data_IF_167762452079
#
_entry.id   IF_167762452079
#
_cell.length_a   1.000
_cell.length_b   1.000
_cell.length_c   1.000
_cell.angle_alpha   90.00
_cell.angle_beta   90.00
_cell.angle_gamma   90.00
#
_symmetry.space_group_name_H-M   'P 1'
#
loop_
_entity.id
_entity.type
_entity.pdbx_description
1 polymer ?
#
# COMPACT_ATOMS: atom_id res chain seq x y z
N UNK A 1 -12.20 -5.27 -0.73
CA UNK A 1 -11.28 -6.00 -1.08
C UNK A 1 -11.98 -6.01 -2.77
N UNK A 2 -10.90 -6.10 -3.28
CA UNK A 2 -11.01 -5.84 -4.68
C UNK A 2 -10.97 -6.81 -5.53
N UNK A 3 -10.31 -8.20 -5.50
CA UNK A 3 -10.22 -9.51 -6.31
C UNK A 3 -8.92 -9.31 -7.37
N UNK A 4 -9.73 -9.81 -8.39
CA UNK A 4 -8.65 -9.79 -9.17
C UNK A 4 -8.91 -8.97 -10.07
N UNK A 5 -7.55 -8.39 -10.94
CA UNK A 5 -7.85 -7.48 -12.15
C UNK A 5 -7.33 -5.98 -10.71
N UNK A 6 -7.24 -4.70 -11.87
CA UNK A 6 -7.27 -3.57 -11.31
C UNK A 6 -8.36 -3.04 -10.66
N UNK A 7 -8.43 -2.75 -9.38
CA UNK A 7 -9.06 -2.36 -8.85
C UNK A 7 -9.40 -1.01 -7.85
N UNK A 8 -10.47 -0.39 -7.35
CA UNK A 8 -10.42 0.51 -7.38
C UNK A 8 -11.66 0.66 -5.80
N UNK A 9 -10.77 1.01 -4.63
CA UNK A 9 -11.33 0.26 -3.48
C UNK A 9 -11.73 1.66 -2.79
N UNK A 10 -12.98 2.27 -2.66
CA UNK A 10 -13.25 3.51 -1.24
C UNK A 10 -13.97 2.98 -0.10
N UNK A 11 -13.12 3.11 0.93
CA UNK A 11 -13.92 2.83 2.10
C UNK A 11 -14.98 3.55 2.64
N UNK A 12 -15.77 3.51 3.65
CA UNK A 12 -16.52 4.11 4.12
C UNK A 12 -16.77 4.77 5.08
N UNK A 13 -17.70 4.68 6.26
CA UNK A 13 -17.86 5.65 7.48
C UNK A 13 -17.25 4.12 8.26
N UNK A 14 -16.26 4.69 8.82
CA UNK A 14 -16.12 3.04 9.84
C UNK A 14 -14.49 2.78 9.62
N UNK A 15 -13.81 1.90 10.50
CA UNK A 15 -12.56 1.63 10.30
C UNK A 15 -12.78 0.54 9.32
N UNK A 16 -11.83 0.53 8.08
CA UNK A 16 -11.95 -0.41 7.44
C UNK A 16 -10.04 -1.19 6.89
N UNK A 17 -11.17 -2.44 6.72
CA UNK A 17 -9.56 -3.58 6.35
C UNK A 17 -9.56 -3.23 4.70
N UNK A 18 -8.79 -3.11 3.67
CA UNK A 18 -8.49 -2.84 2.26
C UNK A 18 -7.51 -3.74 1.97
N UNK A 19 -7.90 -4.62 0.99
CA UNK A 19 -7.28 -5.35 0.44
C UNK A 19 -7.28 -5.73 -1.07
N UNK A 20 -6.60 -4.61 -2.13
CA UNK A 20 -6.75 -4.61 -3.10
C UNK A 20 -6.87 -6.01 -3.96
N UNK A 21 -5.67 -6.97 -3.89
CA UNK A 21 -6.00 -7.90 -4.50
C UNK A 21 -6.94 -9.44 -3.89
N UNK A 22 -6.95 -10.29 -4.35
CA UNK A 22 -7.19 -11.90 -3.79
C UNK A 22 -6.04 -12.58 -3.13
N UNK A 23 -6.06 -12.52 -1.95
CA UNK A 23 -5.21 -13.11 -1.35
C UNK A 23 -4.60 -14.06 -1.33
N UNK A 24 -5.56 -15.26 -2.04
CA UNK A 24 -5.81 -16.72 -2.39
C UNK A 24 -4.99 -17.06 -3.65
N UNK A 25 -5.06 -16.23 -4.58
CA UNK A 25 -4.44 -16.11 -5.41
C UNK A 25 -3.20 -16.49 -5.71
N UNK A 26 -2.26 -17.19 -6.08
CA UNK A 26 -0.80 -17.62 -6.46
C UNK A 26 -0.05 -16.40 -6.36
N UNK A 27 0.03 -15.52 -7.00
CA UNK A 27 0.39 -14.33 -7.11
C UNK A 27 -0.35 -13.28 -6.78
N UNK A 28 -0.69 -12.50 -5.94
CA UNK A 28 -1.94 -12.36 -5.51
C UNK A 28 -0.88 -10.64 -5.88
N UNK A 29 -1.68 -9.37 -6.81
CA UNK A 29 -1.13 -8.37 -7.40
C UNK A 29 -0.67 -8.64 -8.60
N UNK A 30 -0.54 -9.51 -9.26
CA UNK A 30 0.87 -9.93 -10.28
C UNK A 30 0.06 -9.40 -11.52
N UNK A 31 0.17 -8.20 -12.07
CA UNK A 31 -0.02 -7.43 -13.20
C UNK A 31 -0.89 -6.21 -12.49
N UNK A 32 -1.38 -6.13 -11.44
CA UNK A 32 -2.93 -5.54 -11.13
C UNK A 32 -2.33 -4.25 -10.20
N UNK A 33 -2.67 -2.71 -10.64
CA UNK A 33 -2.38 -1.88 -9.86
C UNK A 33 -4.04 -1.35 -9.24
N UNK A 34 -4.14 -1.59 -8.42
CA UNK A 34 -5.13 -0.95 -7.66
C UNK A 34 -5.16 0.48 -6.86
N UNK A 35 -6.46 0.88 -6.59
CA UNK A 35 -6.31 2.06 -5.88
C UNK A 35 -6.95 1.74 -4.60
N UNK A 36 -6.90 2.19 -3.22
CA UNK A 36 -7.01 2.17 -2.04
C UNK A 36 -7.30 3.73 -1.36
N UNK A 37 -8.27 3.62 -1.06
CA UNK A 37 -8.84 5.12 -0.54
C UNK A 37 -9.63 4.49 1.24
N UNK A 38 -9.39 5.07 2.29
CA UNK A 38 -9.43 4.50 3.49
C UNK A 38 -11.11 4.82 3.88
N UNK A 39 -10.84 6.26 3.46
CA UNK A 39 -11.91 7.30 4.26
C UNK A 39 -11.18 7.80 5.35
N UNK A 40 -11.89 8.49 7.10
CA UNK A 40 -11.35 9.10 7.65
C UNK A 40 -11.15 8.73 8.70
N UNK A 41 -11.21 7.36 9.23
CA UNK A 41 -11.02 7.01 10.30
C UNK A 41 -9.97 5.84 10.62
N UNK A 42 -9.96 4.76 11.43
CA UNK A 42 -8.24 3.97 11.44
C UNK A 42 -8.81 3.04 10.42
N UNK A 43 -7.57 3.39 9.07
CA UNK A 43 -8.00 2.06 7.85
C UNK A 43 -6.50 1.21 7.68
N UNK A 44 -6.81 0.04 7.70
CA UNK A 44 -5.36 -0.92 7.31
C UNK A 44 -5.70 -1.28 6.21
N UNK A 45 -4.54 -0.91 5.34
CA UNK A 45 -4.17 -1.30 3.67
C UNK A 45 -3.16 -2.37 4.03
N UNK A 46 -3.79 -3.40 3.38
CA UNK A 46 -2.96 -4.81 3.46
C UNK A 46 -2.73 -4.74 2.27
N UNK A 47 -1.15 -4.92 2.15
CA UNK A 47 0.06 -5.04 1.40
C UNK A 47 0.80 -6.44 1.12
N UNK A 48 0.64 -7.27 2.18
CA UNK A 48 1.11 -8.68 2.39
C UNK A 48 0.39 -9.35 3.53
N UNK A 49 0.29 -10.53 3.58
CA UNK A 49 0.42 -11.65 4.80
C UNK A 49 1.49 -12.52 5.09
N UNK A 50 1.07 -13.76 6.17
CA UNK A 50 2.41 -14.28 6.33
C UNK A 50 2.87 -15.21 5.55
N UNK A 51 2.47 -15.57 4.17
CA UNK A 51 2.76 -15.92 3.04
C UNK A 51 3.77 -15.08 2.10
N UNK A 52 3.75 -13.96 2.08
CA UNK A 52 4.61 -13.10 1.20
C UNK A 52 4.10 -11.61 1.35
N UNK A 53 4.80 -10.69 0.45
CA UNK A 53 4.36 -9.48 0.01
C UNK A 53 3.10 -9.59 -0.91
N UNK A 54 2.31 -8.83 -1.36
CA UNK A 54 1.56 -8.78 -2.45
C UNK A 54 2.04 -7.76 -3.56
N UNK A 55 1.92 -7.80 -4.67
CA UNK A 55 2.52 -6.70 -5.92
C UNK A 55 4.21 -6.59 -5.97
N UNK A 56 4.90 -8.16 -5.80
CA UNK A 56 6.26 -8.13 -6.16
C UNK A 56 6.65 -9.28 -6.95
N UNK A 57 5.65 -9.18 -7.93
CA UNK A 57 6.65 -10.18 -9.14
C UNK A 57 6.83 -9.13 -10.46
N UNK A 58 6.22 -8.38 -10.77
CA UNK A 58 5.63 -7.81 -12.30
C UNK A 58 6.81 -6.11 -12.65
N UNK A 59 7.81 -5.91 -11.26
CA UNK A 59 8.08 -4.25 -11.34
C UNK A 59 7.84 -3.15 -11.09
N UNK A 60 7.00 -2.57 -11.83
CA UNK A 60 6.73 -1.43 -11.81
C UNK A 60 4.73 -1.56 -12.25
N UNK A 61 4.53 -2.83 -12.59
CA UNK A 61 3.37 -2.61 -13.71
C UNK A 61 2.45 -3.80 -12.76
N UNK A 62 2.68 -3.66 -11.20
CA UNK A 62 1.99 -4.08 -10.28
C UNK A 62 2.30 -3.14 -8.95
N UNK A 63 1.29 -2.40 -8.74
CA UNK A 63 1.54 -2.12 -7.08
C UNK A 63 0.47 -1.25 -6.86
N UNK A 64 0.03 -1.24 -5.52
CA UNK A 64 -1.20 -0.32 -5.35
C UNK A 64 -0.85 1.18 -4.78
N UNK A 65 -2.09 2.21 -5.04
CA UNK A 65 -1.94 3.48 -5.08
C UNK A 65 -2.54 3.76 -3.86
N UNK A 66 -1.75 4.37 -3.07
CA UNK A 66 -2.98 4.36 -1.56
C UNK A 66 -3.08 6.17 -1.52
N UNK A 67 -4.52 6.63 -1.23
CA UNK A 67 -4.71 7.69 -2.35
C UNK A 67 -5.29 8.89 -0.52
N UNK A 68 -5.37 8.25 0.70
CA UNK A 68 -5.88 8.86 1.84
C UNK A 68 -5.25 8.83 2.88
N UNK A 69 -4.28 8.09 3.17
CA UNK A 69 -3.33 7.71 3.99
C UNK A 69 -3.15 8.99 5.21
N UNK A 70 -3.61 8.50 6.49
CA UNK A 70 -3.72 9.46 7.53
C UNK A 70 -2.43 9.48 8.87
N UNK A 71 -1.78 10.03 8.57
CA UNK A 71 -0.53 9.51 9.47
C UNK A 71 -1.08 9.38 10.83
N UNK A 72 -0.74 8.48 11.67
CA UNK A 72 -0.71 7.88 12.96
C UNK A 72 -2.17 7.71 13.30
N UNK A 73 -3.20 7.92 12.23
CA UNK A 73 -4.30 6.74 12.44
C UNK A 73 -4.02 5.57 11.62
N UNK A 74 -3.91 5.55 10.59
CA UNK A 74 -3.70 4.42 9.18
C UNK A 74 -2.73 3.42 10.00
N UNK A 75 -2.92 2.53 8.99
CA UNK A 75 -1.45 1.21 9.37
C UNK A 75 -1.67 0.41 7.70
N UNK A 76 -0.35 0.55 7.94
CA UNK A 76 -0.05 -0.50 6.49
C UNK A 76 0.58 -2.10 7.01
N UNK A 77 -0.39 -3.08 6.05
CA UNK A 77 0.36 -4.54 6.52
C UNK A 77 1.31 -4.74 5.77
N UNK A 78 2.33 -5.22 5.95
CA UNK A 78 3.22 -5.99 5.29
C UNK A 78 3.93 -7.36 5.92
N UNK A 79 4.39 -7.90 5.05
CA UNK A 79 5.15 -9.65 5.49
C UNK A 79 5.65 -9.44 6.30
N UNK A 80 6.99 -8.59 6.13
CA UNK A 80 8.28 -8.09 7.08
C UNK A 80 8.60 -6.63 6.92
N UNK A 81 8.19 -6.13 8.27
CA UNK A 81 8.61 -4.27 8.16
C UNK A 81 10.17 -4.17 7.97
N UNK A 82 11.02 -5.20 8.19
CA UNK A 82 11.99 -4.86 8.15
C UNK A 82 13.13 -5.07 6.59
N UNK A 83 12.22 -5.62 5.74
CA UNK A 83 12.59 -6.28 4.60
C UNK A 83 11.84 -5.30 3.43
N UNK A 84 10.92 -4.43 3.68
CA UNK A 84 11.02 -3.40 2.59
C UNK A 84 11.67 -2.00 3.00
N UNK A 85 11.38 -1.43 1.48
CA UNK A 85 12.97 0.41 1.16
C UNK A 85 11.59 0.97 0.74
N UNK A 86 12.00 2.15 1.42
CA UNK A 86 10.97 3.37 1.42
C UNK A 86 11.90 4.47 0.97
N UNK A 87 11.37 5.50 0.07
CA UNK A 87 11.76 6.24 -0.94
C UNK A 87 10.41 7.29 -1.21
N UNK A 88 10.89 8.39 -0.49
CA UNK A 88 9.76 9.71 -0.95
C UNK A 88 10.35 10.12 -2.03
N UNK A 89 9.12 10.26 -2.86
CA UNK A 89 9.65 11.13 -4.31
C UNK A 89 8.69 12.29 -3.97
N UNK A 90 9.12 13.71 -4.48
CA UNK A 90 9.04 14.74 -4.11
C UNK A 90 7.60 15.15 -5.22
N UNK A 91 6.85 16.12 -5.31
CA UNK A 91 6.05 16.80 -6.17
C UNK A 91 6.90 17.33 -6.98
N UNK A 92 6.50 16.95 -8.41
CA UNK A 92 7.05 17.71 -9.75
C UNK A 92 6.00 18.63 -10.40
N UNK A 93 5.89 19.39 -10.78
CA UNK A 93 4.87 20.33 -11.52
C UNK A 93 3.47 20.13 -11.01
N UNK A 94 2.66 19.28 -11.33
CA UNK A 94 1.18 19.40 -11.11
C UNK A 94 1.30 18.15 -10.42
N UNK A 95 1.95 17.19 -10.16
CA UNK A 95 1.96 16.34 -9.47
C UNK A 95 1.75 15.77 -8.23
N UNK A 96 1.16 15.00 -7.59
CA UNK A 96 1.03 14.80 -5.63
C UNK A 96 2.32 14.39 -5.64
N UNK A 97 3.05 14.42 -4.33
CA UNK A 97 4.35 13.19 -3.67
C UNK A 97 3.85 12.33 -3.16
N UNK A 98 4.41 11.32 -3.44
CA UNK A 98 4.46 9.83 -2.76
C UNK A 98 5.40 9.64 -2.34
N UNK A 99 5.26 8.73 -1.57
CA UNK A 99 6.30 7.39 -0.67
C UNK A 99 6.32 6.12 -1.75
N UNK A 100 7.40 5.84 -2.19
CA UNK A 100 7.12 4.26 -2.46
C UNK A 100 7.49 3.06 -1.44
N UNK A 101 6.77 2.25 -0.88
CA UNK A 101 6.93 0.84 -0.52
C UNK A 101 7.36 -0.40 -1.47
N UNK A 102 9.09 -0.51 -1.29
CA UNK A 102 9.33 -1.40 -2.21
C UNK A 102 10.23 -2.59 -1.61
N UNK A 103 9.99 -4.08 -2.47
CA UNK A 103 10.67 -4.96 -1.80
C UNK A 103 11.52 -5.65 -2.78
N UNK A 104 12.89 -6.37 -2.27
CA UNK A 104 13.51 -7.11 -3.69
C UNK A 104 13.59 -6.40 -4.38
N UNK A 105 13.48 -5.13 -4.98
CA UNK A 105 13.48 -4.29 -6.37
C UNK A 105 12.03 -4.10 -7.08
N UNK A 106 11.35 -4.41 -6.29
CA UNK A 106 9.74 -4.36 -7.10
C UNK A 106 9.35 -3.26 -6.09
N UNK A 107 8.07 -2.65 -7.33
CA UNK A 107 7.26 -1.62 -6.37
C UNK A 107 6.38 -2.58 -5.68
N UNK A 108 5.75 -2.50 -4.09
CA UNK A 108 4.58 -3.05 -3.92
C UNK A 108 3.58 -1.88 -3.83
N UNK A 109 3.99 -0.69 -3.35
CA UNK A 109 3.23 0.54 -3.43
C UNK A 109 3.23 1.77 -3.33
N UNK A 110 2.55 2.97 -3.37
CA UNK A 110 2.47 4.51 -3.57
C UNK A 110 1.88 5.24 -2.62
N UNK A 111 1.79 5.44 -1.82
CA UNK A 111 1.22 6.25 -0.56
C UNK A 111 1.37 7.67 -0.80
N UNK A 112 0.47 8.12 -1.03
CA UNK A 112 0.25 9.68 -1.79
C UNK A 112 0.20 10.78 -0.19
N UNK A 113 1.04 11.69 -0.33
CA UNK A 113 0.78 12.87 0.44
C UNK A 113 1.68 12.44 1.86
N UNK A 114 2.11 11.16 1.76
CA UNK A 114 3.39 11.02 2.97
C UNK A 114 4.74 10.89 2.42
N UNK A 115 5.39 11.10 3.56
CA UNK A 115 6.78 11.24 3.85
C UNK A 115 7.46 9.81 3.94
N UNK A 116 8.53 9.28 3.74
CA UNK A 116 9.31 8.27 4.41
C UNK A 116 9.48 8.39 6.08
N UNK A 117 9.65 9.77 6.26
CA UNK A 117 9.78 10.18 7.93
C UNK A 117 8.67 9.89 8.57
N UNK A 118 7.16 10.17 8.30
CA UNK A 118 6.29 10.41 8.57
C UNK A 118 6.35 8.98 8.71
N UNK A 119 5.93 8.03 7.90
CA UNK A 119 5.90 6.74 8.06
C UNK A 119 6.61 5.48 8.85
N UNK A 120 7.72 5.95 9.13
CA UNK A 120 8.39 5.22 9.77
C UNK A 120 8.56 6.01 11.52
N UNK A 121 8.34 7.19 11.79
CA UNK A 121 8.67 8.08 12.96
C UNK A 121 6.94 7.67 13.79
N UNK A 122 6.00 6.96 13.16
CA UNK A 122 4.72 6.77 13.45
C UNK A 122 4.28 5.76 13.61
N UNK A 123 4.86 4.41 13.67
CA UNK A 123 5.12 3.19 13.38
C UNK A 123 3.76 2.99 12.56
N UNK A 124 3.63 3.25 11.24
CA UNK A 124 2.61 3.20 10.41
C UNK A 124 2.70 1.91 9.74
N UNK A 125 3.42 1.10 10.41
CA UNK A 125 3.60 -1.01 9.24
C UNK A 125 3.43 -1.47 10.60
N UNK A 126 2.26 -2.05 10.27
CA UNK A 126 2.07 -3.51 10.87
C UNK A 126 2.65 -4.63 10.00
N UNK A 127 2.89 -6.01 10.91
CA UNK A 127 3.66 -7.02 10.29
C UNK A 127 2.29 -8.47 10.80
N UNK A 128 2.54 -8.82 9.56
CA UNK A 128 1.27 -10.20 9.57
C UNK A 128 1.70 -11.09 10.39
#
# INVERSE_FOLDING_TARGET
>A
MGGSGNDSLFGGEGAEVLVGVNPRSKNPGFGEQDTLTGGSENDVFVLGDKQGNFYEDDGLSDDAEIQSFEVGKDKIQVNDVNAIDLVTIPASGTSTAYTQIGFEGDLIARVFGVTEDQLTTTASFIQA
#
